data_IF_989157584371
#
_entry.id   IF_989157584371
#
_cell.length_a   1.000
_cell.length_b   1.000
_cell.length_c   1.000
_cell.angle_alpha   90.00
_cell.angle_beta   90.00
_cell.angle_gamma   90.00
#
_symmetry.space_group_name_H-M   'P 1'
#
loop_
_entity.id
_entity.type
_entity.pdbx_description
1 polymer ?
#
# COMPACT_ATOMS: atom_id res chain seq x y z
N UNK A 1 15.68 3.31 3.99
CA UNK A 1 15.21 2.09 3.61
C UNK A 1 15.92 2.15 2.10
N UNK A 2 16.92 1.26 2.02
CA UNK A 2 17.29 1.12 0.49
C UNK A 2 16.21 0.28 -0.42
N UNK A 3 15.35 0.38 -1.26
CA UNK A 3 14.72 -0.62 -2.12
C UNK A 3 13.19 -0.63 -2.02
N UNK A 4 12.49 -0.18 -1.14
CA UNK A 4 11.14 0.41 -1.01
C UNK A 4 10.68 1.47 -1.75
N UNK A 5 9.96 1.56 -2.80
CA UNK A 5 9.00 2.88 -3.42
C UNK A 5 7.66 2.68 -3.12
N UNK A 6 7.01 3.86 -3.30
CA UNK A 6 5.78 3.67 -3.39
C UNK A 6 4.83 4.99 -4.22
N UNK A 7 3.59 4.27 -4.51
CA UNK A 7 2.81 5.54 -5.01
C UNK A 7 1.42 5.39 -4.52
N UNK A 8 0.46 6.90 -4.42
CA UNK A 8 -0.39 6.82 -3.92
C UNK A 8 -1.18 7.59 -5.08
N UNK A 9 -2.22 7.02 -5.86
CA UNK A 9 -3.02 7.13 -6.98
C UNK A 9 -4.53 6.88 -7.02
N UNK A 10 -4.91 8.56 -6.44
CA UNK A 10 -6.42 8.58 -6.70
C UNK A 10 -6.59 7.44 -5.08
N UNK A 11 -7.81 6.60 -4.90
CA UNK A 11 -7.84 5.69 -3.68
C UNK A 11 -6.76 4.47 -3.67
N UNK A 12 -5.49 4.28 -4.37
CA UNK A 12 -4.39 3.31 -4.56
C UNK A 12 -3.64 3.63 -4.03
N UNK A 13 -3.39 2.21 -3.12
CA UNK A 13 -1.19 2.48 -2.62
C UNK A 13 -0.73 1.42 -3.84
N UNK A 14 0.36 1.87 -4.25
CA UNK A 14 1.47 1.05 -4.95
C UNK A 14 2.56 0.75 -4.05
N UNK A 15 2.62 -0.16 -3.23
CA UNK A 15 4.30 -0.57 -2.66
C UNK A 15 5.33 -1.34 -3.89
N UNK A 16 6.08 -0.97 -4.27
CA UNK A 16 7.50 -1.60 -5.04
C UNK A 16 8.44 -1.62 -3.89
N UNK A 17 8.45 -3.47 -3.75
CA UNK A 17 9.75 -4.08 -2.93
C UNK A 17 10.64 -4.80 -3.83
N UNK A 18 12.10 -4.26 -3.37
CA UNK A 18 13.24 -5.06 -4.07
C UNK A 18 13.66 -6.12 -3.29
N UNK A 19 12.94 -6.66 -1.89
CA UNK A 19 13.46 -7.60 -0.77
C UNK A 19 12.28 -7.24 0.03
N UNK A 20 13.40 -7.27 1.23
CA UNK A 20 12.56 -6.91 2.81
C UNK A 20 11.62 -5.83 2.94
N UNK A 21 10.53 -5.65 4.05
CA UNK A 21 9.50 -4.78 4.15
C UNK A 21 9.62 -4.36 5.30
N UNK A 22 8.96 -3.31 6.07
CA UNK A 22 8.96 -2.88 7.20
C UNK A 22 9.09 -4.32 8.40
N UNK A 23 9.89 -4.42 9.05
CA UNK A 23 9.85 -5.33 10.24
C UNK A 23 9.60 -5.09 11.69
N UNK A 24 9.64 -3.83 11.96
CA UNK A 24 9.21 -3.66 13.34
C UNK A 24 8.24 -1.88 13.33
N UNK A 25 7.79 -2.07 14.07
CA UNK A 25 6.49 -0.69 14.27
C UNK A 25 7.32 0.65 14.23
N UNK A 26 8.53 0.67 14.92
CA UNK A 26 9.35 2.01 14.53
C UNK A 26 9.99 2.30 13.08
N UNK A 27 9.92 1.02 12.68
CA UNK A 27 10.38 1.23 10.94
C UNK A 27 9.03 1.86 10.19
N UNK A 28 7.80 0.79 10.60
CA UNK A 28 6.68 1.35 9.61
C UNK A 28 6.46 3.12 10.06
N UNK A 29 6.01 3.46 11.37
CA UNK A 29 6.08 4.98 11.74
C UNK A 29 6.86 5.53 11.22
N UNK A 30 8.14 5.42 10.81
CA UNK A 30 8.92 6.59 10.71
C UNK A 30 9.38 5.97 8.56
N UNK A 31 8.77 5.31 8.23
CA UNK A 31 8.79 5.09 6.96
C UNK A 31 7.71 6.47 6.39
N UNK A 32 8.76 6.59 4.92
CA UNK A 32 8.17 7.42 4.38
C UNK A 32 6.24 7.37 3.40
N UNK A 33 6.43 6.24 3.89
CA UNK A 33 4.93 5.74 3.25
C UNK A 33 4.02 6.38 4.65
N UNK A 34 4.02 6.23 5.74
CA UNK A 34 3.63 6.50 7.13
C UNK A 34 3.60 7.80 6.85
N UNK A 35 4.58 8.47 6.57
CA UNK A 35 4.46 10.13 6.82
C UNK A 35 3.48 10.83 6.21
N UNK A 36 3.66 10.53 5.16
CA UNK A 36 2.86 10.64 4.01
C UNK A 36 1.03 10.31 4.02
N UNK A 37 0.90 9.01 4.44
CA UNK A 37 -0.26 8.56 5.16
C UNK A 37 -0.69 9.36 5.66
N UNK A 38 0.09 10.17 6.78
CA UNK A 38 -0.05 11.10 8.19
C UNK A 38 -0.63 12.02 7.74
N UNK A 39 0.36 12.82 6.59
CA UNK A 39 -0.36 14.13 6.28
C UNK A 39 -1.90 14.29 5.66
N UNK A 40 -1.59 13.34 4.73
CA UNK A 40 -2.71 13.09 3.96
C UNK A 40 -4.33 13.31 4.55
N UNK A 41 -3.91 12.32 5.57
CA UNK A 41 -4.94 12.18 6.64
C UNK A 41 -5.44 13.53 7.37
N UNK A 42 -4.73 14.02 8.10
CA UNK A 42 -4.32 15.44 8.71
C UNK A 42 -5.09 16.28 7.91
N UNK A 43 -4.43 16.09 6.40
CA UNK A 43 -5.30 17.64 5.40
C UNK A 43 -7.03 16.95 4.92
N UNK A 44 -6.98 15.58 5.11
CA UNK A 44 -8.66 15.55 5.01
C UNK A 44 -9.26 15.70 5.93
N UNK A 45 -8.65 15.62 7.46
CA UNK A 45 -9.52 15.97 8.78
C UNK A 45 -9.63 17.52 8.15
N UNK A 46 -9.13 18.58 8.32
CA UNK A 46 -8.25 19.84 7.96
C UNK A 46 -9.52 20.35 6.93
N UNK A 47 -9.87 19.69 5.69
CA UNK A 47 -10.80 20.12 4.89
C UNK A 47 -12.19 19.96 4.91
N UNK A 48 -12.46 19.07 6.12
CA UNK A 48 -13.78 18.30 7.13
C UNK A 48 -14.15 19.15 7.98
N UNK A 49 -12.99 19.95 8.43
CA UNK A 49 -13.13 21.06 10.00
C UNK A 49 -13.62 19.52 11.14
N UNK A 50 -13.10 18.41 11.06
CA UNK A 50 -13.37 17.75 11.93
C UNK A 50 -12.56 17.75 13.42
N UNK A 51 -13.86 17.49 14.58
CA UNK A 51 -13.49 17.77 16.09
C UNK A 51 -12.01 16.88 16.63
N UNK A 52 -11.80 16.16 15.86
CA UNK A 52 -10.57 14.92 15.88
C UNK A 52 -9.11 15.82 15.74
N UNK A 53 -9.20 17.18 15.18
CA UNK A 53 -8.13 17.93 14.95
C UNK A 53 -7.48 18.32 16.12
N UNK A 54 -8.87 18.60 17.25
CA UNK A 54 -8.75 19.07 18.58
C UNK A 54 -7.99 18.58 19.40
N UNK A 55 -7.20 17.19 18.61
CA UNK A 55 -6.08 16.42 19.45
C UNK A 55 -4.92 17.13 19.70
N UNK A 56 -4.77 18.68 18.64
CA UNK A 56 -3.32 19.06 18.27
C UNK A 56 -3.40 20.53 19.17
N UNK A 57 -4.58 20.58 19.76
CA UNK A 57 -4.63 21.94 20.67
C UNK A 57 -4.66 23.56 19.82
N UNK A 58 -4.35 23.00 18.44
CA UNK A 58 -4.80 24.77 17.36
C UNK A 58 -5.58 24.05 16.72
N UNK A 59 -6.06 25.13 15.86
CA UNK A 59 -6.92 25.32 14.42
C UNK A 59 -6.24 24.14 13.26
N UNK A 60 -5.02 24.40 13.54
CA UNK A 60 -4.44 24.03 12.31
C UNK A 60 -2.90 23.47 12.60
N UNK A 61 -2.61 22.11 12.44
CA UNK A 61 -1.14 21.89 12.77
C UNK A 61 -0.34 21.99 12.18
N UNK A 62 0.77 22.61 12.37
CA UNK A 62 1.82 22.80 11.83
C UNK A 62 2.62 21.30 11.89
N UNK A 63 4.06 22.07 10.72
CA UNK A 63 5.33 20.29 10.32
C UNK A 63 5.78 20.15 11.86
N UNK A 64 5.95 20.85 12.74
CA UNK A 64 6.43 20.19 14.00
C UNK A 64 5.53 19.43 15.26
N UNK A 65 4.65 19.84 15.12
CA UNK A 65 3.04 18.83 15.89
C UNK A 65 3.09 17.86 15.05
N UNK A 66 3.05 17.31 13.46
CA UNK A 66 3.16 16.51 12.91
C UNK A 66 4.44 15.38 13.09
N UNK A 67 5.55 16.10 13.44
CA UNK A 67 7.21 15.00 13.93
C UNK A 67 6.84 15.01 15.50
N UNK A 68 5.97 15.68 16.24
CA UNK A 68 6.37 15.54 17.26
C UNK A 68 5.37 14.01 17.59
N UNK A 69 4.18 14.52 17.15
CA UNK A 69 3.21 13.26 17.12
C UNK A 69 3.54 12.13 16.34
N UNK A 70 4.46 11.95 14.98
CA UNK A 70 5.01 10.80 15.31
C UNK A 70 5.91 10.34 15.81
N UNK A 71 7.28 10.98 16.56
CA UNK A 71 7.95 10.56 17.88
C UNK A 71 6.60 10.03 19.14
N UNK A 72 5.42 10.80 19.09
CA UNK A 72 5.03 10.19 20.44
C UNK A 72 4.66 8.71 19.71
N UNK A 73 3.87 8.43 18.51
CA UNK A 73 3.40 7.60 17.98
C UNK A 73 5.01 6.15 18.27
N UNK A 74 6.00 6.61 18.01
CA UNK A 74 7.26 5.62 17.96
C UNK A 74 7.37 5.64 19.54
N UNK A 75 7.39 6.58 20.75
CA UNK A 75 7.20 5.72 22.03
C UNK A 75 6.09 4.99 22.36
N UNK A 76 5.11 5.58 21.88
CA UNK A 76 3.56 4.52 22.60
C UNK A 76 3.51 2.91 21.89
N UNK A 77 4.41 2.44 21.41
CA UNK A 77 4.41 1.45 20.63
C UNK A 77 5.34 0.86 21.57
N UNK A 78 6.12 1.59 22.55
CA UNK A 78 7.12 0.95 23.59
C UNK A 78 6.74 0.84 25.37
N UNK A 79 5.69 2.11 25.79
CA UNK A 79 5.71 2.14 26.82
C UNK A 79 3.69 2.40 26.74
N UNK A 80 3.72 2.52 28.21
CA UNK A 80 1.96 3.06 28.42
C UNK A 80 2.09 4.53 28.25
N UNK A 81 0.98 5.44 27.74
CA UNK A 81 0.39 6.49 27.43
C UNK A 81 1.24 7.63 29.03
N UNK A 82 0.96 7.27 29.69
CA UNK A 82 1.05 8.30 31.35
C UNK A 82 2.48 8.63 31.02
N UNK A 83 3.41 7.99 30.65
CA UNK A 83 5.17 7.39 30.55
C UNK A 83 5.25 8.23 29.59
N UNK A 84 4.45 8.51 27.97
CA UNK A 84 5.03 8.94 27.35
C UNK A 84 5.56 10.75 26.81
N UNK A 85 4.66 11.12 27.82
CA UNK A 85 5.02 12.83 27.95
C UNK A 85 6.28 13.22 28.86
N UNK A 86 6.31 12.21 30.05
CA UNK A 86 8.18 12.27 30.52
C UNK A 86 8.98 11.94 29.72
N UNK A 87 9.11 11.47 28.85
CA UNK A 87 10.04 11.60 27.80
C UNK A 87 10.14 11.96 26.27
N UNK A 88 8.81 12.33 26.08
CA UNK A 88 9.34 13.66 24.68
C UNK A 88 8.02 14.66 25.28
N UNK A 89 8.69 15.72 25.42
CA UNK A 89 8.71 16.97 25.73
C UNK A 89 7.74 18.09 24.75
N UNK A 90 6.83 18.14 24.99
CA UNK A 90 5.39 18.41 24.06
C UNK A 90 4.17 17.68 24.31
N UNK A 91 5.03 16.59 24.10
CA UNK A 91 3.69 15.58 23.77
C UNK A 91 2.50 15.45 24.64
N UNK A 92 2.38 16.31 25.84
CA UNK A 92 1.41 16.13 26.55
C UNK A 92 -0.06 16.89 25.91
N UNK A 93 0.13 17.19 25.05
CA UNK A 93 -1.20 18.33 24.31
C UNK A 93 -2.10 17.25 24.07
N UNK A 94 -1.64 15.88 23.74
CA UNK A 94 -2.11 14.87 22.83
C UNK A 94 -2.83 14.03 23.60
N UNK A 95 -2.53 13.99 25.22
CA UNK A 95 -3.06 13.09 26.40
C UNK A 95 -3.94 14.08 27.32
N UNK A 96 -4.27 15.43 26.86
CA UNK A 96 -5.16 16.26 27.32
C UNK A 96 -6.76 15.54 27.36
N UNK A 97 -6.90 14.77 26.19
CA UNK A 97 -8.49 14.14 26.02
C UNK A 97 -8.06 12.68 25.29
N UNK A 98 -7.16 11.80 26.53
CA UNK A 98 -7.02 10.49 25.76
C UNK A 98 -8.33 9.97 24.74
N UNK A 99 -9.64 10.07 25.10
CA UNK A 99 -10.44 9.09 23.97
C UNK A 99 -10.68 9.95 22.77
N UNK A 100 -10.29 11.21 22.60
CA UNK A 100 -9.87 12.18 21.61
C UNK A 100 -8.79 11.69 20.89
N UNK A 101 -7.72 11.26 21.37
CA UNK A 101 -6.58 11.19 20.81
C UNK A 101 -7.06 9.38 20.58
N UNK A 102 -7.63 8.48 20.97
CA UNK A 102 -7.84 7.14 21.05
C UNK A 102 -8.28 7.22 19.16
N UNK A 103 -9.55 8.41 19.33
CA UNK A 103 -10.24 8.14 18.21
C UNK A 103 -9.91 8.85 17.24
N UNK A 104 -8.61 10.17 16.93
CA UNK A 104 -7.66 10.07 16.04
C UNK A 104 -6.71 9.08 15.46
N UNK A 105 -6.02 8.20 16.02
CA UNK A 105 -5.51 6.72 16.09
C UNK A 105 -6.57 5.78 15.33
N UNK A 106 -7.79 5.92 15.65
CA UNK A 106 -8.52 4.74 14.56
C UNK A 106 -9.00 5.40 14.02
N UNK A 107 -9.27 6.92 13.69
CA UNK A 107 -9.56 7.56 12.25
C UNK A 107 -8.32 7.10 11.03
N UNK A 108 -6.88 7.48 11.66
CA UNK A 108 -5.97 7.24 10.68
C UNK A 108 -5.78 5.61 10.84
N UNK A 109 -6.35 4.70 11.12
CA UNK A 109 -5.79 3.04 10.64
C UNK A 109 -6.67 2.94 10.00
N UNK A 110 -8.93 2.99 10.46
CA UNK A 110 -9.64 2.81 9.30
C UNK A 110 -9.06 3.97 7.86
N UNK A 111 -8.41 5.00 7.78
CA UNK A 111 -7.81 5.90 6.37
C UNK A 111 -7.21 5.40 5.71
N UNK A 112 -5.82 4.48 6.53
CA UNK A 112 -5.04 3.64 5.76
C UNK A 112 -5.50 2.48 5.03
N UNK A 113 -7.13 2.17 6.03
CA UNK A 113 -7.61 0.96 5.58
C UNK A 113 -8.58 1.38 4.32
N UNK A 114 -8.85 2.60 3.70
CA UNK A 114 -9.89 2.62 3.13
C UNK A 114 -9.09 2.91 1.45
N UNK A 115 -7.79 2.50 1.11
CA UNK A 115 -7.51 2.57 -0.09
C UNK A 115 -7.34 1.19 -0.54
N UNK A 116 -7.01 1.25 -1.52
CA UNK A 116 -6.82 -0.48 -2.45
C UNK A 116 -5.04 -0.30 -2.00
N UNK A 117 -4.38 -1.19 -1.55
CA UNK A 117 -3.11 -1.47 -1.29
C UNK A 117 -2.45 -2.49 -2.33
N UNK A 118 -1.50 -2.42 -3.30
CA UNK A 118 -0.97 -3.29 -4.38
C UNK A 118 0.34 -3.35 -3.21
N UNK A 119 0.79 -4.61 -3.80
CA UNK A 119 2.46 -4.92 -3.18
C UNK A 119 3.23 -5.36 -4.29
N UNK A 120 4.16 -4.93 -4.97
CA UNK A 120 4.54 -5.56 -6.23
C UNK A 120 5.92 -5.99 -5.89
N UNK A 121 6.21 -7.51 -5.78
CA UNK A 121 7.68 -7.78 -5.42
C UNK A 121 8.46 -8.00 -6.75
N UNK A 122 9.39 -6.97 -6.67
CA UNK A 122 10.14 -7.12 -7.74
C UNK A 122 11.63 -8.41 -7.38
N UNK A 123 11.61 -9.44 -7.42
CA UNK A 123 12.28 -10.33 -7.38
C UNK A 123 13.55 -10.33 -8.24
N UNK A 124 14.80 -9.32 -8.21
CA UNK A 124 15.87 -9.96 -8.77
C UNK A 124 16.33 -11.29 -8.42
N UNK A 125 16.25 -11.82 -7.67
CA UNK A 125 16.92 -13.07 -7.14
C UNK A 125 16.39 -14.29 -7.33
N UNK A 126 16.40 -15.36 -8.49
CA UNK A 126 15.92 -16.76 -8.64
C UNK A 126 15.35 -17.16 -7.11
N UNK A 127 15.93 -16.94 -6.32
CA UNK A 127 15.59 -17.73 -5.17
C UNK A 127 14.25 -17.53 -4.34
N UNK A 128 14.06 -16.25 -4.64
CA UNK A 128 12.51 -15.73 -4.40
C UNK A 128 11.33 -16.54 -5.02
N UNK A 129 11.78 -16.71 -6.61
CA UNK A 129 10.67 -17.56 -7.19
C UNK A 129 10.87 -18.86 -6.65
N UNK A 130 12.16 -19.48 -6.23
CA UNK A 130 11.79 -21.19 -5.50
C UNK A 130 10.69 -21.13 -4.89
N UNK A 131 10.67 -20.11 -4.14
CA UNK A 131 9.65 -20.47 -2.58
C UNK A 131 8.78 -19.29 -2.39
N UNK A 132 7.86 -19.27 -3.74
CA UNK A 132 6.82 -17.96 -3.92
C UNK A 132 6.15 -17.49 -2.59
N UNK A 133 5.42 -18.54 -1.76
CA UNK A 133 4.64 -18.56 -0.27
C UNK A 133 5.40 -18.18 1.03
N UNK A 134 6.81 -18.34 0.68
CA UNK A 134 7.43 -17.80 1.69
C UNK A 134 7.69 -16.54 1.44
N UNK A 135 8.22 -15.34 -0.11
CA UNK A 135 8.08 -14.23 0.17
C UNK A 135 7.29 -13.39 0.21
N UNK A 136 5.64 -14.46 0.08
CA UNK A 136 4.23 -13.78 0.84
C UNK A 136 4.62 -13.56 2.05
N UNK A 137 4.64 -15.00 2.67
CA UNK A 137 4.34 -14.34 4.07
C UNK A 137 5.34 -13.75 4.38
N UNK A 138 6.60 -13.46 4.35
CA UNK A 138 7.56 -13.11 4.80
C UNK A 138 7.16 -11.25 4.58
N UNK A 139 6.62 -11.14 3.74
CA UNK A 139 6.43 -9.72 3.00
C UNK A 139 4.92 -9.17 3.11
N UNK A 140 3.81 -9.89 2.89
CA UNK A 140 2.22 -9.09 2.47
C UNK A 140 1.60 -9.54 4.47
N UNK A 141 1.93 -11.10 4.83
CA UNK A 141 0.86 -11.73 6.00
C UNK A 141 1.84 -10.76 6.88
N UNK A 142 3.23 -10.29 6.71
CA UNK A 142 4.12 -9.68 8.09
C UNK A 142 3.64 -8.04 8.20
N UNK A 143 3.25 -7.82 6.77
CA UNK A 143 2.89 -6.57 6.79
C UNK A 143 1.78 -6.03 7.04
N UNK A 144 0.78 -7.53 6.88
CA UNK A 144 -0.42 -7.09 7.64
C UNK A 144 -1.08 -7.44 9.20
N UNK A 145 0.47 -8.05 9.58
CA UNK A 145 0.17 -8.63 11.18
C UNK A 145 0.95 -6.85 11.35
N UNK A 146 2.01 -6.60 11.44
CA UNK A 146 2.69 -5.16 11.54
C UNK A 146 2.17 -4.31 11.89
N UNK A 147 0.95 -4.00 10.60
CA UNK A 147 0.06 -2.70 10.66
C UNK A 147 -0.78 -2.96 12.24
N UNK A 148 -1.46 -4.25 12.15
CA UNK A 148 -2.40 -4.04 13.15
C UNK A 148 -2.08 -3.95 14.69
N UNK A 149 -0.91 -4.69 14.92
CA UNK A 149 0.07 -4.99 15.76
C UNK A 149 0.44 -3.26 16.51
N UNK A 150 0.55 -2.46 15.41
CA UNK A 150 1.22 -1.45 15.44
C UNK A 150 0.02 -0.64 15.94
N UNK A 151 -0.94 -0.29 15.43
CA UNK A 151 -2.40 0.08 15.41
C UNK A 151 -2.63 -0.37 17.07
N UNK A 152 -3.05 -1.90 17.62
CA UNK A 152 -3.30 -2.11 18.87
C UNK A 152 -2.23 -1.74 20.19
N UNK A 153 -0.90 -1.65 19.40
CA UNK A 153 -0.32 -1.14 20.58
C UNK A 153 -0.27 -0.02 20.80
N UNK A 154 -0.51 1.28 19.64
CA UNK A 154 -1.16 2.34 20.16
C UNK A 154 -2.48 3.16 20.92
N UNK A 155 -2.82 1.62 20.74
CA UNK A 155 -4.78 1.88 21.26
C UNK A 155 -4.58 1.59 22.99
N UNK A 156 -3.90 0.43 22.76
CA UNK A 156 -3.66 -0.03 24.01
C UNK A 156 -2.75 0.97 24.60
N UNK A 157 -2.13 1.71 24.44
CA UNK A 157 -0.60 2.46 25.30
C UNK A 157 -1.51 3.98 25.60
N UNK A 158 -2.39 4.03 24.78
CA UNK A 158 -3.41 5.49 24.59
C UNK A 158 -4.40 5.31 25.90
N UNK A 159 -5.11 4.56 26.06
CA UNK A 159 -5.85 4.30 26.64
C UNK A 159 -6.10 3.04 28.34
N UNK A 160 -4.36 2.56 27.83
CA UNK A 160 -3.90 1.66 29.13
C UNK A 160 -5.44 0.61 29.30
N UNK A 161 -5.60 0.31 28.24
CA UNK A 161 -6.80 -0.57 28.76
C UNK A 161 -6.54 -1.66 27.40
N UNK A 162 -6.68 -3.10 27.92
CA UNK A 162 -7.05 -4.03 26.89
C UNK A 162 -9.08 -4.27 25.94
N UNK A 163 -8.76 -3.94 24.55
CA UNK A 163 -9.75 -4.01 24.13
C UNK A 163 -10.77 -5.56 24.96
N UNK A 164 -12.01 -5.73 24.76
CA UNK A 164 -12.32 -7.38 24.83
C UNK A 164 -12.72 -7.81 23.71
N UNK A 165 -12.56 -6.76 22.84
CA UNK A 165 -13.16 -7.79 21.73
C UNK A 165 -12.09 -6.90 20.37
N UNK A 166 -10.84 -8.29 19.89
CA UNK A 166 -10.12 -7.65 19.00
C UNK A 166 -11.00 -8.51 17.64
N UNK A 167 -10.86 -7.16 16.38
CA UNK A 167 -11.20 -7.52 15.19
C UNK A 167 -9.94 -7.59 14.71
N UNK A 168 -9.93 -8.91 13.51
CA UNK A 168 -9.30 -9.64 12.44
C UNK A 168 -9.59 -8.80 11.04
N UNK A 169 -9.05 -7.99 10.69
CA UNK A 169 -9.69 -6.94 9.67
C UNK A 169 -7.99 -7.22 8.49
N UNK A 170 -8.30 -7.26 7.36
CA UNK A 170 -7.00 -6.66 6.37
C UNK A 170 -6.47 -5.49 6.49
N UNK A 171 -5.34 -5.15 7.12
CA UNK A 171 -4.36 -4.21 6.72
C UNK A 171 -3.15 -3.60 6.15
N UNK A 172 -2.62 -4.75 5.90
CA UNK A 172 -1.69 -5.14 4.31
C UNK A 172 -2.31 -4.86 3.72
N UNK A 173 -2.19 -5.78 1.97
CA UNK A 173 -2.16 -5.46 0.96
C UNK A 173 -3.62 -6.63 0.81
N UNK A 174 -4.15 -5.74 -0.20
CA UNK A 174 -5.45 -6.64 -0.85
C UNK A 174 -5.09 -7.51 -2.14
N UNK A 175 -3.64 -7.01 -2.66
CA UNK A 175 -3.20 -7.56 -3.40
C UNK A 175 -1.52 -7.78 -3.86
N UNK A 176 -1.10 -9.09 -3.90
CA UNK A 176 0.85 -9.12 -4.25
C UNK A 176 1.00 -9.96 -5.09
N UNK A 177 1.76 -9.04 -6.11
CA UNK A 177 2.48 -9.86 -7.20
C UNK A 177 3.82 -9.89 -6.69
N UNK A 178 4.60 -11.33 -7.36
CA UNK A 178 5.50 -11.24 -7.87
C UNK A 178 5.66 -11.22 -9.02
N UNK A 179 6.85 -10.27 -9.80
CA UNK A 179 6.90 -10.00 -10.79
C UNK A 179 8.35 -9.86 -11.58
N UNK A 180 9.08 -10.68 -12.78
CA UNK A 180 10.15 -10.46 -12.83
C UNK A 180 10.34 -10.21 -14.54
N UNK A 181 11.41 -9.05 -14.68
CA UNK A 181 12.05 -8.94 -15.94
C UNK A 181 12.17 -10.00 -16.59
N UNK A 182 11.61 -10.37 -17.65
CA UNK A 182 12.05 -11.93 -18.38
C UNK A 182 12.99 -11.24 -19.51
N UNK A 183 13.48 -11.89 -20.04
CA UNK A 183 14.59 -12.07 -20.96
C UNK A 183 13.60 -11.71 -22.49
N UNK A 184 14.04 -10.77 -23.19
CA UNK A 184 13.60 -10.29 -24.01
C UNK A 184 12.83 -11.18 -25.05
N UNK A 185 10.99 -10.86 -25.48
CA UNK A 185 10.28 -11.35 -25.76
C UNK A 185 10.55 -11.12 -27.14
N UNK A 186 10.69 -9.31 -27.25
CA UNK A 186 10.87 -9.49 -28.99
C UNK A 186 11.94 -8.46 -29.24
N UNK A 187 12.89 -8.72 -29.94
CA UNK A 187 13.84 -7.77 -30.31
C UNK A 187 13.59 -6.56 -31.45
N UNK A 188 11.94 -6.83 -31.93
CA UNK A 188 11.82 -5.44 -33.02
C UNK A 188 11.69 -4.68 -32.64
N UNK A 189 11.87 -2.94 -32.85
CA UNK A 189 10.79 -2.48 -32.91
C UNK A 189 9.43 -2.30 -33.27
N UNK A 190 8.42 -1.71 -32.79
CA UNK A 190 7.90 -0.88 -31.28
C UNK A 190 8.04 -2.29 -30.49
N UNK A 191 8.05 -3.16 -29.98
CA UNK A 191 7.45 -4.18 -29.15
C UNK A 191 9.11 -4.08 -27.91
N UNK A 192 10.20 -3.92 -28.21
CA UNK A 192 11.41 -3.68 -27.63
C UNK A 192 10.87 -3.00 -26.54
N UNK A 193 10.35 -2.39 -26.62
CA UNK A 193 9.98 -1.23 -25.23
C UNK A 193 9.40 -2.28 -24.26
N UNK A 194 8.80 -3.38 -24.32
CA UNK A 194 8.18 -3.91 -23.95
C UNK A 194 8.72 -4.98 -22.86
N UNK A 195 10.30 -5.28 -23.28
CA UNK A 195 10.87 -6.38 -22.63
C UNK A 195 11.12 -5.69 -21.52
N UNK A 196 11.33 -4.44 -20.57
CA UNK A 196 11.75 -4.36 -19.59
C UNK A 196 10.36 -4.17 -18.70
N UNK A 197 9.71 -4.32 -18.90
CA UNK A 197 8.26 -4.72 -18.14
C UNK A 197 8.42 -5.95 -17.71
N UNK A 198 8.42 -5.81 -16.13
CA UNK A 198 8.10 -6.83 -15.16
C UNK A 198 6.72 -7.45 -15.51
N UNK A 199 6.94 -9.46 -15.78
CA UNK A 199 6.18 -10.05 -16.05
C UNK A 199 5.59 -10.63 -14.85
N UNK A 200 4.43 -10.69 -14.33
CA UNK A 200 3.86 -11.57 -13.26
C UNK A 200 4.09 -12.78 -13.19
N UNK A 201 4.33 -12.93 -12.30
CA UNK A 201 4.84 -15.10 -12.17
C UNK A 201 3.37 -14.96 -11.30
N UNK A 202 3.48 -14.65 -10.28
CA UNK A 202 2.23 -15.32 -9.11
C UNK A 202 1.58 -13.95 -8.67
N UNK A 203 0.43 -14.31 -8.28
CA UNK A 203 -0.41 -13.43 -7.55
C UNK A 203 -1.01 -13.63 -6.30
N UNK A 204 -1.03 -13.45 -5.30
CA UNK A 204 -1.94 -13.39 -3.83
C UNK A 204 -2.41 -12.43 -3.98
N UNK A 205 -3.92 -13.20 -3.75
CA UNK A 205 -5.19 -12.13 -3.53
C UNK A 205 -5.44 -12.48 -1.88
N UNK A 206 -6.24 -11.20 -1.07
CA UNK A 206 -6.90 -11.19 0.25
C UNK A 206 -7.88 -11.04 -0.12
N UNK A 207 -8.75 -12.19 -0.06
CA UNK A 207 -10.15 -11.68 0.47
C UNK A 207 -10.88 -11.21 1.55
N UNK A 208 -12.00 -10.91 1.43
CA UNK A 208 -13.11 -9.75 0.14
C UNK A 208 -12.41 -9.11 -0.61
N UNK A 209 -11.62 -9.18 -1.96
CA UNK A 209 -11.50 -8.16 -2.69
C UNK A 209 -12.54 -7.50 -3.39
N UNK A 210 -12.67 -6.44 -2.89
CA UNK A 210 -13.66 -5.49 -3.77
C UNK A 210 -13.14 -4.47 -4.75
N UNK A 211 -13.08 -4.25 -6.01
CA UNK A 211 -12.13 -3.34 -6.70
C UNK A 211 -13.02 -2.48 -7.70
N UNK A 212 -12.90 -1.59 -7.76
CA UNK A 212 -13.76 -0.74 -7.87
C UNK A 212 -13.84 -0.23 -9.61
N UNK A 213 -13.77 -0.79 -10.52
CA UNK A 213 -13.87 -0.43 -11.64
C UNK A 213 -14.39 1.17 -12.13
N UNK A 214 -13.55 1.98 -12.75
CA UNK A 214 -13.72 3.61 -13.28
C UNK A 214 -14.82 3.42 -14.34
N UNK A 215 -15.24 2.37 -14.79
CA UNK A 215 -16.59 2.42 -15.32
C UNK A 215 -17.54 0.89 -15.39
N UNK A 216 -18.57 0.94 -15.42
CA UNK A 216 -19.05 -0.24 -15.08
C UNK A 216 -20.04 -0.78 -16.62
N UNK A 217 -20.35 0.67 -17.26
CA UNK A 217 -21.01 0.32 -18.59
C UNK A 217 -20.30 0.06 -19.93
N UNK A 218 -20.20 -0.82 -20.66
CA UNK A 218 -19.53 -0.65 -21.92
C UNK A 218 -19.90 0.08 -22.49
N UNK A 219 -19.52 1.66 -22.38
CA UNK A 219 -19.60 2.15 -23.52
C UNK A 219 -18.06 2.89 -24.05
N UNK A 220 -18.21 3.33 -24.93
CA UNK A 220 -17.08 3.15 -26.06
C UNK A 220 -16.95 2.31 -27.29
N UNK A 221 -16.34 2.86 -28.42
CA UNK A 221 -16.23 2.13 -29.92
C UNK A 221 -15.31 2.10 -30.25
N UNK A 222 -14.74 1.03 -30.20
CA UNK A 222 -13.02 0.47 -30.80
C UNK A 222 -13.01 1.30 -32.48
N UNK A 223 -12.20 2.01 -32.47
CA UNK A 223 -12.46 3.34 -34.17
C UNK A 223 -11.01 2.13 -34.12
N UNK A 224 -10.82 1.87 -35.27
CA UNK A 224 -9.70 1.07 -35.78
C UNK A 224 -8.60 2.25 -36.95
N UNK A 225 -7.47 1.79 -36.06
CA UNK A 225 -6.57 2.55 -36.00
C UNK A 225 -5.42 1.73 -36.69
N UNK A 226 -4.76 2.78 -37.60
CA UNK A 226 -3.80 1.93 -39.26
C UNK A 226 -2.24 1.76 -38.60
N UNK A 227 -1.84 2.88 -37.33
CA UNK A 227 -0.80 2.92 -36.58
C UNK A 227 -0.58 1.78 -35.37
N UNK A 228 0.11 1.26 -35.43
CA UNK A 228 0.83 0.66 -33.74
C UNK A 228 0.71 1.66 -32.50
N UNK A 229 -0.54 1.41 -31.91
CA UNK A 229 -0.15 2.89 -30.24
C UNK A 229 1.19 2.65 -29.94
N UNK A 230 1.82 1.39 -29.23
CA UNK A 230 3.22 1.32 -29.36
C UNK A 230 4.45 2.21 -29.88
N UNK A 231 3.80 3.04 -31.04
CA UNK A 231 4.60 4.00 -32.01
C UNK A 231 4.91 5.14 -30.76
N UNK A 232 3.81 5.29 -30.66
CA UNK A 232 3.39 6.36 -30.24
C UNK A 232 3.31 6.64 -28.49
N UNK A 233 3.38 5.47 -27.52
CA UNK A 233 3.82 5.43 -26.28
C UNK A 233 4.67 5.30 -26.11
N UNK A 234 5.39 5.96 -24.80
CA UNK A 234 6.89 6.07 -24.31
C UNK A 234 6.24 5.03 -23.20
N UNK A 235 6.89 3.73 -22.92
CA UNK A 235 6.76 2.78 -22.03
C UNK A 235 7.37 2.98 -20.82
N UNK A 236 7.25 3.60 -19.51
CA UNK A 236 8.18 3.53 -18.22
C UNK A 236 7.76 2.01 -17.84
N UNK A 237 8.46 1.43 -17.64
CA UNK A 237 8.54 -0.01 -17.21
C UNK A 237 8.15 0.01 -15.26
N UNK A 238 8.51 0.95 -14.78
CA UNK A 238 7.80 1.50 -13.59
C UNK A 238 6.58 1.82 -13.37
N UNK A 239 5.67 1.80 -14.40
CA UNK A 239 4.79 2.19 -14.24
C UNK A 239 3.42 0.45 -14.95
N UNK A 240 3.88 0.41 -15.72
CA UNK A 240 3.57 -1.43 -16.47
C UNK A 240 3.69 -2.47 -15.78
N UNK A 241 2.93 -3.64 -16.08
CA UNK A 241 2.36 -4.76 -15.63
C UNK A 241 2.20 -5.59 -16.34
N UNK A 242 2.79 -7.07 -16.82
CA UNK A 242 2.40 -7.74 -17.62
C UNK A 242 1.76 -9.27 -17.26
N UNK A 243 0.72 -9.60 -17.59
CA UNK A 243 -0.18 -10.28 -17.07
C UNK A 243 0.11 -11.49 -18.19
N UNK A 244 0.95 -12.20 -17.96
CA UNK A 244 1.08 -13.73 -19.01
C UNK A 244 -0.51 -14.67 -19.01
N UNK A 245 -1.39 -14.03 -19.65
CA UNK A 245 -2.42 -15.12 -19.90
C UNK A 245 -2.42 -16.58 -20.53
N UNK A 246 -2.85 -17.72 -20.17
CA UNK A 246 -2.87 -18.80 -20.79
C UNK A 246 -4.39 -19.12 -21.43
N UNK A 247 -4.45 -18.92 -22.49
CA UNK A 247 -5.95 -19.22 -23.32
C UNK A 247 -5.82 -20.02 -23.71
N UNK A 248 -6.30 -21.15 -22.97
CA UNK A 248 -6.16 -22.76 -24.20
C UNK A 248 -4.71 -22.86 -24.69
N UNK A 249 -4.63 -23.44 -25.66
CA UNK A 249 -3.02 -23.19 -26.26
C UNK A 249 -2.34 -22.32 -26.58
N UNK A 250 -2.72 -21.25 -26.11
CA UNK A 250 -2.37 -19.65 -26.52
C UNK A 250 -1.98 -19.09 -24.97
N UNK A 251 -0.61 -18.34 -25.39
CA UNK A 251 0.03 -17.13 -24.52
C UNK A 251 -0.39 -15.89 -24.63
N UNK A 252 -1.03 -15.32 -23.96
CA UNK A 252 -1.49 -13.81 -24.51
C UNK A 252 -0.56 -13.11 -23.30
N UNK A 253 0.35 -12.26 -23.92
CA UNK A 253 0.68 -11.00 -22.71
C UNK A 253 0.02 -10.03 -22.76
N UNK A 254 -0.82 -9.96 -21.46
CA UNK A 254 -1.62 -8.69 -21.25
C UNK A 254 -0.89 -7.56 -20.35
N UNK A 255 -0.08 -5.99 -21.09
CA UNK A 255 0.48 -5.22 -20.94
C UNK A 255 -0.69 -4.00 -20.03
N UNK A 256 -0.57 -3.61 -18.93
CA UNK A 256 -1.77 -2.81 -18.44
C UNK A 256 -0.59 -1.65 -17.51
N UNK A 257 -1.15 -0.62 -17.64
CA UNK A 257 -1.26 0.91 -16.72
C UNK A 257 -1.12 0.52 -15.29
N UNK A 258 -0.55 1.17 -14.33
CA UNK A 258 -0.89 0.94 -12.73
C UNK A 258 -2.26 2.04 -12.38
N UNK A 259 -2.45 2.82 -13.99
CA UNK A 259 -4.02 3.44 -13.72
C UNK A 259 -4.90 2.47 -13.53
N UNK A 260 -4.84 1.25 -14.20
CA UNK A 260 -5.57 0.10 -14.23
C UNK A 260 -5.17 -1.22 -13.42
N UNK A 261 -4.71 -1.21 -12.41
CA UNK A 261 -4.38 -2.56 -11.89
C UNK A 261 -5.69 -2.91 -11.23
N UNK A 262 -6.64 -2.50 -10.43
CA UNK A 262 -7.28 -3.13 -10.37
C UNK A 262 -7.88 -3.92 -11.92
N UNK A 263 -8.01 -3.77 -12.51
CA UNK A 263 -9.09 -4.09 -14.09
C UNK A 263 -7.69 -5.47 -14.08
N UNK A 264 -6.65 -5.09 -14.12
CA UNK A 264 -5.36 -5.90 -14.44
C UNK A 264 -5.17 -7.20 -13.63
N UNK A 265 -5.28 -6.90 -12.20
CA UNK A 265 -5.34 -7.85 -11.41
C UNK A 265 -6.32 -8.91 -11.55
N UNK A 266 -7.54 -8.35 -11.58
CA UNK A 266 -8.98 -8.94 -11.80
C UNK A 266 -8.46 -10.21 -12.55
N UNK A 267 -7.87 -10.51 -13.86
CA UNK A 267 -7.44 -11.18 -15.06
C UNK A 267 -6.86 -12.29 -14.39
N UNK A 268 -6.87 -12.80 -12.84
CA UNK A 268 -6.26 -14.01 -12.45
C UNK A 268 -7.36 -14.66 -11.95
N UNK A 269 -8.94 -13.98 -12.06
CA UNK A 269 -10.00 -14.94 -11.28
C UNK A 269 -10.44 -15.04 -12.75
N UNK A 270 -10.19 -14.94 -13.99
CA UNK A 270 -10.52 -15.03 -15.49
C UNK A 270 -9.97 -15.73 -16.06
N UNK A 271 -8.60 -16.27 -15.98
CA UNK A 271 -7.26 -16.95 -17.24
C UNK A 271 -6.08 -17.63 -16.06
N UNK A 272 -6.02 -18.76 -17.01
CA UNK A 272 -4.64 -19.02 -15.94
C UNK A 272 -4.02 -18.44 -16.29
N UNK A 273 -2.81 -18.32 -15.06
CA UNK A 273 -1.51 -17.53 -15.21
C UNK A 273 0.01 -18.76 -15.86
N UNK A 274 0.54 -17.77 -17.29
CA UNK A 274 1.19 -18.83 -17.70
C UNK A 274 2.43 -19.05 -17.14
#
# INVERSE_FOLDING_TARGET
>A
MKGISFKIIDNKIIIKSKGRMCETAEELISSALFIEILKNAIDNLLERKSVLLDVFGEEKPNKKNIKLLRKTFEFLCKMPGHLVPKVVNGSEMFFNNTHLFNDFVEYLYNFWRGFDRFVICDSADEILVKRPYRTFNDTIERLNHLVRATYRDLQENITEKHPSIYRQVIAGAEVATIALSKDSFSPREPYNKLNKVLVIRQVLLYPPLVLNPPMNKRTGRFEKIDLNPLQNIDVNENEWLCYPAKVGPLLILIYFHETFFELGFSLCNLFELA
#
